data_IF_324255032216
#
_entry.id   IF_324255032216
#
_cell.length_a   1.000
_cell.length_b   1.000
_cell.length_c   1.000
_cell.angle_alpha   90.00
_cell.angle_beta   90.00
_cell.angle_gamma   90.00
#
_symmetry.space_group_name_H-M   'P 1'
#
loop_
_entity.id
_entity.type
_entity.pdbx_description
1 polymer ?
#
# COMPACT_ATOMS: atom_id res chain seq x y z
N UNK A 1 -6.40 -35.58 -13.79
CA UNK A 1 -5.85 -34.00 -14.37
C UNK A 1 -5.55 -33.74 -12.86
N UNK A 2 -3.98 -33.92 -12.76
CA UNK A 2 -3.43 -33.43 -11.65
C UNK A 2 -2.97 -32.03 -11.19
N UNK A 3 -3.80 -31.74 -9.89
CA UNK A 3 -3.80 -30.73 -9.29
C UNK A 3 -2.42 -30.15 -8.98
N UNK A 4 -1.95 -29.13 -9.34
CA UNK A 4 -0.59 -28.71 -9.14
C UNK A 4 -0.59 -28.19 -7.75
N UNK A 5 0.76 -28.47 -7.33
CA UNK A 5 0.79 -28.84 -5.76
C UNK A 5 1.29 -27.38 -5.21
N UNK A 6 0.19 -26.28 -4.50
CA UNK A 6 0.32 -25.36 -3.87
C UNK A 6 1.59 -24.96 -3.00
N UNK A 7 2.58 -24.24 -3.92
CA UNK A 7 3.89 -23.76 -2.76
C UNK A 7 3.50 -22.84 -1.88
N UNK A 8 4.34 -23.02 -0.84
CA UNK A 8 3.85 -21.93 0.21
C UNK A 8 4.20 -20.96 -0.06
N UNK A 9 3.26 -20.10 -0.19
CA UNK A 9 3.28 -19.02 -0.53
C UNK A 9 2.74 -18.17 -1.30
N UNK A 10 1.73 -18.63 -2.03
CA UNK A 10 0.46 -18.94 -2.99
C UNK A 10 -0.62 -18.02 -2.54
N UNK A 11 -0.38 -16.97 -1.57
CA UNK A 11 -1.38 -16.12 -1.39
C UNK A 11 -1.07 -15.05 -1.55
N UNK A 12 0.15 -14.78 -2.95
CA UNK A 12 1.29 -13.91 -2.77
C UNK A 12 1.05 -12.72 -3.23
N UNK A 13 2.38 -11.76 -3.92
CA UNK A 13 2.44 -10.47 -3.78
C UNK A 13 1.48 -10.58 -5.20
N UNK A 14 0.98 -11.33 -6.06
CA UNK A 14 0.16 -11.54 -7.05
C UNK A 14 -0.94 -11.58 -6.98
N UNK A 15 -1.57 -12.27 -5.85
CA UNK A 15 -2.92 -12.48 -5.91
C UNK A 15 -3.35 -11.53 -5.05
N UNK A 16 -2.87 -10.51 -4.55
CA UNK A 16 -3.06 -9.45 -3.69
C UNK A 16 -3.83 -8.53 -5.20
N UNK A 17 -2.14 -8.54 -5.46
CA UNK A 17 -2.05 -7.82 -7.09
C UNK A 17 -3.49 -7.93 -7.70
N UNK A 18 -3.53 -8.97 -7.95
CA UNK A 18 -4.91 -10.02 -9.01
C UNK A 18 -6.54 -9.20 -8.20
N UNK A 19 -6.40 -9.37 -7.37
CA UNK A 19 -7.50 -9.24 -6.11
C UNK A 19 -8.20 -7.73 -6.12
N UNK A 20 -6.64 -6.56 -6.07
CA UNK A 20 -7.08 -5.23 -6.37
C UNK A 20 -6.94 -5.04 -7.68
N UNK A 21 -6.72 -5.13 -8.51
CA UNK A 21 -7.14 -5.05 -10.08
C UNK A 21 -8.92 -5.54 -10.52
N UNK A 22 -9.09 -6.65 -9.89
CA UNK A 22 -10.84 -7.26 -10.04
C UNK A 22 -11.36 -5.85 -9.01
N UNK A 23 -10.94 -5.43 -7.76
CA UNK A 23 -11.65 -4.48 -6.87
C UNK A 23 -11.73 -3.25 -7.75
N UNK A 24 -10.80 -2.33 -8.35
CA UNK A 24 -10.39 -1.37 -8.93
C UNK A 24 -11.97 -1.46 -10.26
N UNK A 25 -11.74 -2.74 -11.04
CA UNK A 25 -12.55 -3.03 -12.62
C UNK A 25 -14.33 -2.56 -11.38
N UNK A 26 -14.65 -3.10 -10.62
CA UNK A 26 -15.72 -3.12 -9.63
C UNK A 26 -15.53 -1.89 -9.90
N UNK A 27 -15.27 -1.39 -9.30
CA UNK A 27 -15.32 0.41 -8.65
C UNK A 27 -15.60 1.42 -9.51
N UNK A 28 -15.28 1.00 -11.14
CA UNK A 28 -15.49 1.74 -12.25
C UNK A 28 -17.07 2.08 -12.21
N UNK A 29 -18.25 0.82 -12.37
CA UNK A 29 -19.18 0.63 -12.25
C UNK A 29 -19.77 2.34 -12.08
N UNK A 30 -20.66 2.86 -12.87
CA UNK A 30 -21.40 3.63 -12.88
C UNK A 30 -22.28 4.03 -12.15
N UNK A 31 -22.97 2.61 -11.52
CA UNK A 31 -24.33 2.30 -11.00
C UNK A 31 -23.74 2.00 -9.35
N UNK A 32 -22.87 1.86 -9.02
CA UNK A 32 -22.04 1.38 -7.80
C UNK A 32 -23.18 2.64 -6.69
N UNK A 33 -23.67 1.78 -5.48
CA UNK A 33 -23.92 2.82 -4.49
C UNK A 33 -23.05 3.28 -3.51
N UNK A 34 -23.17 4.24 -3.07
CA UNK A 34 -21.86 5.25 -2.40
C UNK A 34 -21.13 3.90 -1.24
N UNK A 35 -22.21 3.68 -0.51
CA UNK A 35 -22.23 2.89 0.58
C UNK A 35 -20.99 1.55 0.06
N UNK A 36 -21.32 0.75 -0.49
CA UNK A 36 -20.04 -0.14 -1.58
C UNK A 36 -19.27 0.39 -1.84
N UNK A 37 -19.11 2.00 -2.58
CA UNK A 37 -17.72 2.20 -3.04
C UNK A 37 -17.03 2.48 -1.32
N UNK A 38 -17.53 2.90 -0.57
CA UNK A 38 -16.67 2.77 0.93
C UNK A 38 -16.24 1.43 1.26
N UNK A 39 -16.74 0.70 1.23
CA UNK A 39 -16.33 -0.73 1.46
C UNK A 39 -15.15 -1.11 0.78
N UNK A 40 -15.62 -1.00 -1.05
CA UNK A 40 -14.41 -1.61 -1.53
C UNK A 40 -13.09 -0.92 -1.26
N UNK A 41 -13.33 0.24 -1.12
CA UNK A 41 -12.31 1.40 -0.66
C UNK A 41 -11.57 0.86 0.83
N UNK A 42 -12.17 0.26 1.60
CA UNK A 42 -11.57 -0.37 2.96
C UNK A 42 -10.70 -1.29 1.93
N UNK A 43 -11.36 -2.43 1.86
CA UNK A 43 -10.66 -3.52 1.54
C UNK A 43 -9.10 -3.44 0.14
N UNK A 44 -9.83 -2.49 -0.58
CA UNK A 44 -8.63 -1.67 -1.56
C UNK A 44 -7.38 -1.27 -0.71
N UNK A 45 -7.60 -0.92 0.73
CA UNK A 45 -6.29 -0.25 1.40
C UNK A 45 -5.71 -1.01 1.87
N UNK A 46 -6.30 -2.29 2.33
CA UNK A 46 -6.23 -3.71 2.66
C UNK A 46 -5.18 -4.60 1.94
N UNK A 47 -5.50 -4.44 0.78
CA UNK A 47 -4.72 -5.05 -0.47
C UNK A 47 -3.51 -4.32 -0.62
N UNK A 48 -3.55 -2.79 -0.42
CA UNK A 48 -2.35 -1.81 -0.96
C UNK A 48 -1.56 -2.24 -0.12
N UNK A 49 -2.09 -2.45 1.34
CA UNK A 49 -1.04 -2.60 2.29
C UNK A 49 -0.17 -3.89 2.34
N UNK A 50 -0.94 -4.79 1.81
CA UNK A 50 -0.28 -6.03 1.79
C UNK A 50 0.30 -6.29 0.56
N UNK A 51 0.85 -5.70 -0.81
CA UNK A 51 1.05 -5.45 -1.31
C UNK A 51 2.34 -4.96 -1.36
N UNK A 52 2.49 -3.45 -0.67
CA UNK A 52 3.54 -2.65 0.29
C UNK A 52 4.29 -3.76 0.97
N UNK A 53 4.30 -4.51 2.05
CA UNK A 53 4.81 -5.18 2.90
C UNK A 53 5.44 -6.37 1.95
N UNK A 54 4.80 -6.77 1.01
CA UNK A 54 5.35 -7.54 0.34
C UNK A 54 6.81 -7.04 -0.20
N UNK A 55 6.71 -6.04 -0.92
CA UNK A 55 7.48 -4.97 -1.52
C UNK A 55 8.79 -5.06 -0.61
N UNK A 56 8.52 -3.96 0.42
CA UNK A 56 9.80 -4.02 1.47
C UNK A 56 10.09 -5.18 2.27
N UNK A 57 9.75 -6.23 2.12
CA UNK A 57 10.25 -7.54 2.73
C UNK A 57 10.93 -8.25 1.30
N UNK A 58 10.86 -7.83 0.47
CA UNK A 58 11.69 -8.18 -0.83
C UNK A 58 12.67 -7.14 -1.38
N UNK A 59 12.40 -6.26 -1.22
CA UNK A 59 14.08 -5.20 -1.42
C UNK A 59 14.62 -5.07 0.29
N UNK A 60 14.44 -5.22 1.43
CA UNK A 60 15.34 -5.94 2.38
C UNK A 60 15.62 -7.07 2.13
N UNK A 61 15.68 -8.13 2.04
CA UNK A 61 16.19 -8.86 1.25
C UNK A 61 17.05 -8.91 0.42
N UNK A 62 16.63 -8.15 -0.66
CA UNK A 62 17.76 -7.86 -1.67
C UNK A 62 19.46 -7.05 -1.18
N UNK A 63 18.60 -5.67 -0.26
CA UNK A 63 19.53 -4.81 0.14
C UNK A 63 20.53 -5.72 1.50
N UNK A 64 20.49 -6.20 2.09
CA UNK A 64 20.95 -7.63 2.57
C UNK A 64 21.64 -8.62 1.81
N UNK A 65 21.43 -8.45 0.68
CA UNK A 65 22.51 -9.77 -0.28
C UNK A 65 23.41 -9.43 -0.93
N UNK A 66 22.95 -7.93 -1.40
CA UNK A 66 23.86 -6.98 -1.83
C UNK A 66 24.98 -6.46 -0.96
N UNK A 67 24.83 -6.38 0.41
CA UNK A 67 25.78 -6.00 1.41
C UNK A 67 26.47 -6.80 1.86
N UNK A 68 26.26 -8.09 2.27
CA UNK A 68 27.00 -9.11 2.03
C UNK A 68 28.16 -9.00 0.98
N UNK A 69 27.84 -8.88 0.11
CA UNK A 69 28.71 -9.36 -1.37
C UNK A 69 29.43 -7.99 -1.36
N UNK A 70 29.71 -7.07 -0.85
CA UNK A 70 30.63 -5.60 -0.55
C UNK A 70 31.17 -5.86 0.92
N UNK A 71 30.84 -6.34 1.37
CA UNK A 71 31.74 -7.15 2.67
C UNK A 71 31.58 -5.79 4.10
N UNK A 72 30.32 -5.00 4.14
CA UNK A 72 30.06 -3.96 4.50
C UNK A 72 28.79 -4.28 5.78
N UNK A 73 28.60 -4.48 7.26
CA UNK A 73 27.32 -4.71 7.97
C UNK A 73 27.05 -2.96 8.34
N UNK A 74 25.68 -2.69 8.18
CA UNK A 74 24.80 -1.99 8.94
C UNK A 74 23.65 -2.01 9.71
N UNK A 75 23.40 -2.32 11.03
CA UNK A 75 22.38 -2.61 11.85
C UNK A 75 21.78 -1.20 11.69
N UNK A 76 20.33 -1.57 12.30
CA UNK A 76 19.81 0.11 12.03
C UNK A 76 19.12 1.39 10.97
N UNK A 77 18.06 1.38 11.64
CA UNK A 77 17.36 2.74 10.62
C UNK A 77 16.64 2.00 9.29
N UNK A 78 15.22 1.81 10.10
CA UNK A 78 14.30 2.18 8.61
C UNK A 78 13.02 2.07 9.51
N UNK A 79 13.30 3.21 10.38
CA UNK A 79 11.87 3.66 11.30
C UNK A 79 11.18 4.66 10.36
N UNK A 80 10.40 4.93 10.13
CA UNK A 80 9.23 6.13 9.64
C UNK A 80 8.76 6.47 8.23
N UNK A 81 7.94 5.16 7.87
CA UNK A 81 7.12 5.77 6.59
C UNK A 81 5.68 5.81 7.41
N UNK A 82 5.49 6.81 8.55
CA UNK A 82 4.57 7.25 8.80
C UNK A 82 3.24 8.23 7.82
N UNK A 83 1.82 7.32 7.79
CA UNK A 83 0.34 8.03 7.07
C UNK A 83 0.34 9.19 7.33
N UNK A 84 0.28 9.61 6.17
CA UNK A 84 -0.74 11.02 6.47
C UNK A 84 -0.49 12.59 6.29
N UNK A 85 -1.12 13.21 5.53
CA UNK A 85 -0.92 14.37 5.50
C UNK A 85 -1.61 15.50 6.61
N UNK A 86 -0.09 15.76 7.08
CA UNK A 86 -0.88 16.67 8.27
C UNK A 86 -1.28 18.39 8.05
N UNK A 87 -2.53 18.40 7.93
CA UNK A 87 -3.61 19.37 7.66
C UNK A 87 -3.38 20.63 8.51
N UNK A 88 -2.56 21.57 8.24
CA UNK A 88 -2.54 22.71 8.75
C UNK A 88 -3.74 23.38 8.83
N UNK A 89 -4.76 23.25 9.73
CA UNK A 89 -5.70 24.85 9.50
C UNK A 89 -5.23 25.58 10.29
N UNK A 90 -4.83 26.95 9.92
CA UNK A 90 -5.00 28.31 10.62
C UNK A 90 -5.06 29.17 9.74
N UNK A 91 -6.37 29.98 10.34
CA UNK A 91 -6.41 31.50 9.85
C UNK A 91 -6.57 31.67 8.26
N UNK A 92 -7.73 31.96 8.48
CA UNK A 92 -8.46 33.06 6.53
C UNK A 92 -8.42 34.26 8.07
N UNK A 93 -7.37 35.15 7.63
CA UNK A 93 -7.66 36.49 8.47
C UNK A 93 -7.85 36.99 6.96
N UNK A 94 -9.31 37.43 7.17
CA UNK A 94 -9.45 38.44 5.75
C UNK A 94 -9.51 39.94 6.60
N UNK A 95 -8.87 41.03 6.15
CA UNK A 95 -8.54 41.88 6.46
C UNK A 95 -9.92 42.92 6.33
N UNK A 96 -10.31 43.76 7.22
CA UNK A 96 -11.67 44.67 7.05
C UNK A 96 -11.40 45.65 6.00
N UNK A 97 -12.01 45.38 4.89
CA UNK A 97 -11.93 46.76 4.06
C UNK A 97 -12.81 47.95 4.20
N UNK A 98 -12.32 48.32 4.94
CA UNK A 98 -13.07 49.91 5.87
C UNK A 98 -11.69 50.82 6.13
N UNK A 99 -10.60 50.86 5.33
CA UNK A 99 -10.14 51.49 5.63
C UNK A 99 -9.46 51.91 3.92
#
# INVERSE_FOLDING_TARGET
MAKAKKIPGEGGFEEALEELEKLVEQMESPELPLETIVEKYEVGMKLVAACTEKLKAAEKRISLLTKKKDGSLQEGELEGLEAGPKGKKAGRDVPDLLT
#
